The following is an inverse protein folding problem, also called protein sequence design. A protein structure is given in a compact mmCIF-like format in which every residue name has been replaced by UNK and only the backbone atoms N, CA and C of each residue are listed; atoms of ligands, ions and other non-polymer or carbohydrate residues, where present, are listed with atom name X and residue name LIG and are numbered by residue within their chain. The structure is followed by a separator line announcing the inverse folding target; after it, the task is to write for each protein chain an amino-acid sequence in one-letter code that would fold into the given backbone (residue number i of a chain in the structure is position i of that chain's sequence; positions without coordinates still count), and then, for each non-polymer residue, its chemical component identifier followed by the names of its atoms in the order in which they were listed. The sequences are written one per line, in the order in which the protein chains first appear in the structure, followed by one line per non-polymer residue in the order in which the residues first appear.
data_IF_574832231616
#
_entry.id   IF_574832231616
#
_cell.length_a   1.000
_cell.length_b   1.000
_cell.length_c   1.000
_cell.angle_alpha   90.00
_cell.angle_beta   90.00
_cell.angle_gamma   90.00
#
_symmetry.space_group_name_H-M   'P 1'
#
loop_
_entity.id
_entity.type
_entity.pdbx_description
1 polymer ?
#
# COMPACT_ATOMS: atom_id res chain seq x y z
N UNK A 1 -13.83 2.24 33.51
CA UNK A 1 -12.90 3.31 32.47
C UNK A 1 -13.56 5.24 32.02
N UNK A 2 -13.55 6.09 32.26
CA UNK A 2 -13.86 7.44 32.39
C UNK A 2 -14.94 7.32 30.79
N UNK A 3 -15.25 8.01 30.29
CA UNK A 3 -16.39 8.47 29.07
C UNK A 3 -15.04 9.15 28.35
N UNK A 4 -14.03 9.99 29.29
CA UNK A 4 -12.79 10.79 28.42
C UNK A 4 -11.75 9.85 28.05
N UNK A 5 -11.80 8.68 28.79
CA UNK A 5 -10.51 7.55 28.39
C UNK A 5 -10.94 6.72 26.79
N UNK A 6 -12.69 6.30 26.97
CA UNK A 6 -13.36 5.96 25.94
C UNK A 6 -12.88 6.70 24.75
N UNK A 7 -13.28 8.08 24.98
CA UNK A 7 -13.41 9.01 23.87
C UNK A 7 -11.83 8.81 22.99
N UNK A 8 -10.51 8.91 24.24
CA UNK A 8 -9.45 9.36 23.83
C UNK A 8 -8.78 7.73 22.65
N UNK A 9 -9.12 6.60 23.36
CA UNK A 9 -9.17 5.18 23.06
C UNK A 9 -9.32 5.07 21.55
N UNK A 10 -11.06 5.04 21.34
CA UNK A 10 -11.32 5.18 20.54
C UNK A 10 -10.84 6.49 18.91
N UNK A 11 -10.78 7.29 19.69
CA UNK A 11 -10.74 8.31 19.22
C UNK A 11 -9.07 8.25 18.44
N UNK A 12 -8.03 8.33 19.03
CA UNK A 12 -6.43 8.13 18.46
C UNK A 12 -5.54 6.71 18.70
N UNK A 13 -6.20 6.15 19.91
CA UNK A 13 -5.33 4.53 19.74
C UNK A 13 -5.86 3.59 18.89
N UNK A 14 -6.96 3.38 18.43
CA UNK A 14 -7.59 2.86 17.90
C UNK A 14 -7.31 2.63 16.18
N UNK A 15 -7.47 4.11 15.62
CA UNK A 15 -6.74 4.50 14.42
C UNK A 15 -5.44 4.26 14.25
N UNK A 16 -4.51 4.48 15.29
CA UNK A 16 -3.49 4.64 15.18
C UNK A 16 -2.65 2.73 14.87
N UNK A 17 -3.30 2.11 15.84
CA UNK A 17 -2.98 0.07 15.83
C UNK A 17 -3.34 0.09 14.62
N UNK A 18 -4.68 0.64 14.13
CA UNK A 18 -5.09 0.24 12.65
C UNK A 18 -4.35 0.59 11.52
N UNK A 19 -4.05 1.42 11.54
CA UNK A 19 -3.27 2.02 10.65
C UNK A 19 -1.61 1.26 10.50
N UNK A 20 -1.33 1.03 11.88
CA UNK A 20 0.24 0.59 12.44
C UNK A 20 0.07 -1.21 11.33
N UNK A 21 -1.17 -1.65 11.58
CA UNK A 21 -1.33 -2.83 11.36
C UNK A 21 -1.66 -3.27 9.89
N UNK A 22 -2.25 -2.42 9.25
CA UNK A 22 -1.88 -1.93 8.11
C UNK A 22 -0.93 -1.90 7.22
N UNK A 23 -0.31 -1.27 7.37
CA UNK A 23 1.21 -0.93 7.04
C UNK A 23 2.07 -2.26 6.84
N UNK A 24 2.01 -3.06 8.35
CA UNK A 24 2.71 -4.65 8.30
C UNK A 24 1.82 -5.57 7.37
N UNK A 25 0.77 -5.73 7.52
CA UNK A 25 0.15 -6.03 5.94
C UNK A 25 0.45 -6.07 4.85
N UNK A 26 0.85 -4.65 4.65
CA UNK A 26 1.06 -4.24 3.24
C UNK A 26 2.57 -4.70 3.00
N UNK A 27 3.70 -4.86 3.87
CA UNK A 27 4.92 -5.18 3.42
C UNK A 27 5.03 -6.40 3.51
N UNK A 28 4.11 -7.06 4.46
CA UNK A 28 3.91 -9.10 3.57
C UNK A 28 3.48 -8.86 2.38
N UNK A 29 2.99 -8.40 2.20
CA UNK A 29 2.80 -8.63 0.74
C UNK A 29 3.21 -8.22 -0.46
N UNK A 30 3.71 -7.01 0.03
CA UNK A 30 4.83 -7.11 -1.24
C UNK A 30 5.67 -7.85 -1.31
N UNK A 31 6.26 -8.50 -0.03
CA UNK A 31 7.53 -9.37 0.33
C UNK A 31 7.07 -11.25 -0.57
N UNK A 32 6.13 -11.07 -0.11
CA UNK A 32 5.24 -12.64 -0.73
C UNK A 32 4.75 -12.35 -2.13
N UNK A 33 4.64 -11.41 -2.57
CA UNK A 33 4.27 -11.16 -4.49
C UNK A 33 5.75 -10.93 -4.67
N UNK A 34 6.82 -10.32 -4.15
CA UNK A 34 7.61 -10.50 -5.40
C UNK A 34 8.24 -12.45 -4.99
N UNK A 35 8.16 -13.05 -3.90
CA UNK A 35 8.83 -14.09 -3.61
C UNK A 35 7.68 -15.06 -5.20
N UNK A 36 6.71 -14.52 -5.28
CA UNK A 36 5.69 -15.32 -5.90
C UNK A 36 6.35 -14.77 -7.52
N UNK A 37 6.50 -13.88 -7.71
CA UNK A 37 6.67 -12.93 -9.18
C UNK A 37 7.79 -13.75 -9.62
N UNK A 38 8.98 -13.72 -8.75
CA UNK A 38 10.09 -14.82 -9.09
C UNK A 38 10.14 -16.36 -9.51
N UNK A 39 8.56 -16.77 -9.05
CA UNK A 39 7.98 -17.99 -9.49
C UNK A 39 7.85 -18.14 -11.20
N UNK A 40 7.16 -17.09 -11.41
CA UNK A 40 6.56 -16.69 -12.69
C UNK A 40 5.35 -16.55 -12.56
N UNK A 41 4.79 -15.50 -11.49
CA UNK A 41 3.42 -15.13 -11.71
C UNK A 41 3.31 -14.12 -12.07
N UNK A 42 2.51 -14.20 -12.90
CA UNK A 42 1.92 -12.63 -13.65
C UNK A 42 1.47 -11.66 -12.93
N UNK A 43 1.62 -10.46 -12.77
CA UNK A 43 0.60 -9.60 -11.68
C UNK A 43 -0.07 -8.93 -12.17
N UNK A 44 -0.56 -9.13 -13.39
CA UNK A 44 -2.07 -8.51 -14.05
C UNK A 44 -2.58 -9.99 -13.85
N UNK A 45 -2.62 -11.04 -13.52
CA UNK A 45 -3.01 -11.87 -13.21
C UNK A 45 -3.92 -12.08 -11.76
N UNK A 46 -2.68 -12.12 -11.36
CA UNK A 46 -2.17 -11.77 -9.53
C UNK A 46 -3.85 -10.49 -9.28
N UNK A 47 -3.58 -9.33 -9.94
CA UNK A 47 -4.86 -8.38 -9.62
C UNK A 47 -6.07 -8.69 -9.97
N UNK A 48 -6.21 -9.32 -11.02
CA UNK A 48 -7.33 -9.46 -11.45
C UNK A 48 -7.89 -10.91 -10.57
N UNK A 49 -7.38 -11.49 -10.22
CA UNK A 49 -8.11 -12.61 -8.93
C UNK A 49 -7.99 -12.20 -7.84
N UNK A 50 -7.05 -11.67 -7.18
CA UNK A 50 -7.69 -10.84 -5.94
C UNK A 50 -8.42 -9.97 -5.79
N UNK A 51 -8.66 -9.11 -6.99
CA UNK A 51 -9.97 -7.53 -6.84
C UNK A 51 -11.02 -8.93 -7.03
N UNK A 52 -11.17 -9.58 -8.13
CA UNK A 52 -12.44 -10.66 -8.10
C UNK A 52 -12.93 -11.07 -6.53
N UNK A 53 -11.78 -11.83 -6.24
CA UNK A 53 -12.43 -12.24 -4.94
C UNK A 53 -12.80 -11.34 -3.71
N UNK A 54 -11.69 -10.08 -3.91
CA UNK A 54 -12.27 -9.11 -3.27
C UNK A 54 -13.75 -8.79 -3.02
N UNK A 55 -14.14 -8.37 -4.38
CA UNK A 55 -15.25 -7.91 -4.97
C UNK A 55 -16.62 -9.30 -4.36
N UNK A 56 -16.39 -10.03 -4.73
CA UNK A 56 -17.13 -10.95 -4.26
C UNK A 56 -17.42 -11.39 -2.82
N UNK A 57 -16.53 -11.65 -1.68
CA UNK A 57 -16.20 -11.42 -0.77
C UNK A 57 -17.20 -10.20 -0.08
N UNK A 58 -16.85 -9.40 -0.31
CA UNK A 58 -17.34 -8.05 0.64
C UNK A 58 -18.65 -7.86 -0.10
N UNK A 59 -19.30 -8.23 -1.55
CA UNK A 59 -20.52 -7.61 -2.07
C UNK A 59 -21.87 -7.88 -1.18
N UNK A 60 -21.35 -9.81 -0.40
CA UNK A 60 -22.30 -9.90 0.48
C UNK A 60 -22.72 -9.53 1.50
N UNK A 61 -21.44 -9.15 2.04
CA UNK A 61 -21.28 -8.39 3.22
C UNK A 61 -21.71 -6.91 3.40
N UNK A 62 -21.30 -6.43 2.37
CA UNK A 62 -21.85 -5.10 2.25
C UNK A 62 -23.42 -4.84 1.82
N UNK A 63 -23.98 -5.71 1.69
CA UNK A 63 -25.43 -5.84 1.54
C UNK A 63 -26.24 -6.37 2.53
N UNK A 64 -25.49 -7.24 3.68
CA UNK A 64 -26.08 -7.55 5.40
C UNK A 64 -25.73 -6.48 5.85
N UNK A 65 -24.30 -5.70 6.46
CA UNK A 65 -24.52 -5.20 7.20
C UNK A 65 -24.87 -3.46 6.98
N UNK A 66 -25.02 -3.21 5.49
CA UNK A 66 -25.52 -1.65 5.33
C UNK A 66 -26.60 -1.13 4.72
N UNK A 67 -27.65 -2.40 4.58
CA UNK A 67 -29.00 -2.71 3.95
C UNK A 67 -29.61 -1.25 4.53
N UNK A 68 -29.34 -1.31 5.78
CA UNK A 68 -30.35 -0.37 6.41
C UNK A 68 -30.00 0.71 6.00
N UNK A 69 -28.47 1.18 6.00
CA UNK A 69 -28.29 2.94 5.56
C UNK A 69 -28.79 3.30 4.10
N UNK A 70 -29.38 4.71 4.43
CA UNK A 70 -29.64 5.44 3.53
C UNK A 70 -28.76 6.01 2.48
N UNK A 71 -28.82 5.65 0.95
CA UNK A 71 -27.50 5.29 0.11
C UNK A 71 -27.91 6.90 -0.85
N UNK A 72 -26.86 7.28 -1.05
CA UNK A 72 -27.54 8.92 -2.21
C UNK A 72 -27.88 8.02 -3.54
N UNK A 73 -29.01 8.91 -4.06
CA UNK A 73 -29.26 8.54 -5.17
C UNK A 73 -27.82 8.18 -6.29
N UNK A 74 -27.75 7.16 -6.87
CA UNK A 74 -26.83 7.56 -7.82
C UNK A 74 -27.20 8.22 -9.07
N UNK A 75 -26.17 9.89 -9.34
CA UNK A 75 -26.08 10.34 -10.49
C UNK A 75 -25.20 9.85 -11.38
N UNK A 76 -25.43 10.67 -12.86
CA UNK A 76 -24.03 10.24 -13.48
C UNK A 76 -22.33 10.75 -12.88
N UNK A 77 -22.43 11.39 -11.75
CA UNK A 77 -21.24 12.51 -11.47
C UNK A 77 -21.01 11.11 -10.42
N UNK A 78 -21.45 10.93 -9.32
CA UNK A 78 -21.18 9.24 -8.89
C UNK A 78 -20.22 8.22 -9.57
N UNK A 79 -21.65 7.60 -9.94
CA UNK A 79 -21.25 6.67 -10.92
C UNK A 79 -19.64 7.34 -12.22
N UNK A 80 -19.42 8.57 -12.44
CA UNK A 80 -18.26 8.69 -12.50
C UNK A 80 -17.06 8.58 -12.01
N UNK A 81 -17.09 9.12 -10.37
CA UNK A 81 -16.55 8.92 -9.79
C UNK A 81 -16.08 7.27 -8.91
N UNK A 82 -16.94 6.24 -9.38
CA UNK A 82 -16.83 5.14 -9.04
C UNK A 82 -15.80 4.56 -9.93
N UNK A 83 -16.18 4.85 -11.39
CA UNK A 83 -15.36 4.72 -12.41
C UNK A 83 -13.85 5.19 -12.47
N UNK A 84 -13.78 5.99 -12.11
CA UNK A 84 -12.35 6.96 -11.64
C UNK A 84 -11.64 6.64 -10.62
N UNK A 85 -12.62 6.00 -9.32
CA UNK A 85 -11.62 5.42 -8.54
C UNK A 85 -11.27 4.28 -8.77
N UNK A 86 -11.54 3.15 -9.67
CA UNK A 86 -11.73 1.87 -9.41
C UNK A 86 -10.63 2.27 -11.14
N UNK A 87 -10.22 3.18 -12.23
CA UNK A 87 -9.57 3.09 -13.07
C UNK A 87 -8.15 3.33 -12.32
N UNK A 88 -8.00 4.62 -11.79
CA UNK A 88 -7.12 4.93 -10.83
C UNK A 88 -6.29 3.89 -9.63
N UNK A 89 -7.66 3.22 -9.19
CA UNK A 89 -6.85 1.77 -8.07
C UNK A 89 -6.22 0.60 -9.13
N UNK A 90 -6.92 0.38 -10.15
CA UNK A 90 -6.26 -0.53 -11.25
C UNK A 90 -5.34 -0.41 -11.92
N UNK A 91 -4.54 1.34 -12.31
CA UNK A 91 -3.70 1.58 -12.54
C UNK A 91 -2.68 1.94 -11.72
N UNK A 92 -2.86 1.92 -10.24
CA UNK A 92 -1.79 2.02 -9.42
C UNK A 92 -1.46 0.60 -8.73
N UNK A 93 -2.17 0.03 -8.84
CA UNK A 93 -1.81 -1.75 -8.41
C UNK A 93 -0.94 -2.10 -9.40
N UNK A 94 -1.19 -1.60 -10.97
CA UNK A 94 -0.60 -2.13 -12.12
C UNK A 94 1.01 -1.52 -11.90
N UNK A 95 1.48 -0.38 -11.95
CA UNK A 95 2.30 0.39 -11.18
C UNK A 95 3.10 -0.36 -10.42
N UNK A 96 2.37 -0.74 -9.15
CA UNK A 96 3.20 -0.78 -8.26
C UNK A 96 3.89 -2.16 -7.52
N UNK A 97 2.78 -3.33 -8.94
CA UNK A 97 3.14 -4.33 -8.68
C UNK A 97 4.48 -4.67 -9.54
N UNK A 98 4.31 -4.22 -10.54
CA UNK A 98 5.06 -4.18 -11.61
C UNK A 98 6.59 -3.74 -11.35
N UNK A 99 6.41 -2.22 -10.73
CA UNK A 99 7.27 -1.75 -10.01
C UNK A 99 8.28 -2.75 -8.91
N UNK A 100 7.76 -3.22 -8.01
CA UNK A 100 8.31 -4.54 -7.16
C UNK A 100 8.94 -5.47 -7.81
N UNK A 101 8.43 -6.06 -9.16
CA UNK A 101 8.54 -6.98 -9.76
C UNK A 101 10.05 -7.04 -10.71
N UNK A 102 10.19 -5.47 -11.44
CA UNK A 102 11.35 -4.73 -11.34
C UNK A 102 12.49 -4.10 -10.76
N UNK A 103 12.25 -4.32 -9.26
CA UNK A 103 12.82 -3.57 -8.35
C UNK A 103 13.41 -4.90 -6.92
N UNK A 104 12.16 -3.94 -5.82
CA UNK A 104 12.30 -4.85 -4.73
C UNK A 104 11.22 -4.41 -3.59
N UNK A 105 10.55 -5.03 -2.78
CA UNK A 105 9.95 -4.91 -1.52
C UNK A 105 10.43 -3.70 -0.44
N UNK A 106 12.05 -3.65 -0.12
CA UNK A 106 12.30 -2.68 0.29
C UNK A 106 12.12 -0.87 -0.69
N UNK A 107 12.71 -1.54 -1.70
CA UNK A 107 12.15 -0.12 -2.42
C UNK A 107 10.93 0.48 -2.66
N UNK A 108 10.15 -0.41 -2.95
CA UNK A 108 8.82 0.24 -2.46
C UNK A 108 8.18 0.59 -1.13
N UNK A 109 8.60 0.02 -0.01
CA UNK A 109 8.48 0.48 1.01
C UNK A 109 9.13 2.47 1.42
N UNK A 110 10.15 2.46 0.74
CA UNK A 110 11.19 3.39 0.75
C UNK A 110 10.84 4.47 0.11
N UNK A 111 10.14 4.27 -1.41
CA UNK A 111 9.41 4.75 -2.09
C UNK A 111 8.13 5.45 -1.70
N UNK A 112 7.44 5.06 -0.49
CA UNK A 112 6.24 5.14 -0.06
C UNK A 112 6.33 6.23 0.58
N UNK A 113 7.29 6.73 1.30
CA UNK A 113 7.78 8.08 1.71
C UNK A 113 7.57 9.56 0.86
N UNK A 114 7.02 8.86 -0.43
CA UNK A 114 6.54 10.44 -1.09
C UNK A 114 4.93 10.46 -0.37
N UNK A 115 4.27 9.11 -0.37
CA UNK A 115 2.59 10.05 -0.17
C UNK A 115 2.15 10.68 0.95
N UNK A 116 2.85 10.97 1.74
CA UNK A 116 2.62 11.81 3.32
C UNK A 116 2.86 13.37 2.82
N UNK A 117 4.07 13.51 1.81
CA UNK A 117 4.06 14.99 1.08
C UNK A 117 3.08 14.81 0.25
N UNK A 118 2.78 14.33 -0.96
CA UNK A 118 1.86 14.14 -1.59
C UNK A 118 0.95 14.26 -1.53
N UNK A 119 0.06 13.56 -0.52
CA UNK A 119 -1.42 13.76 -0.30
C UNK A 119 -1.17 15.00 0.44
N UNK A 120 -0.60 15.69 1.25
CA UNK A 120 -0.95 17.18 1.80
C UNK A 120 -0.27 18.19 0.54
N UNK A 121 -0.14 17.68 0.06
CA UNK A 121 0.06 19.16 -1.24
C UNK A 121 -1.63 18.83 -2.06
N UNK A 122 -1.63 17.98 -2.22
CA UNK A 122 -3.40 17.32 -2.71
C UNK A 122 -4.46 17.94 -1.94
N UNK A 123 -4.32 17.47 -0.64
CA UNK A 123 -4.97 17.87 0.02
C UNK A 123 -5.78 19.43 0.43
N UNK A 124 -4.33 20.08 0.38
CA UNK A 124 -4.41 21.76 0.52
C UNK A 124 -5.26 21.89 -0.81
N UNK A 125 -4.45 21.62 -1.99
CA UNK A 125 -4.93 22.03 -3.34
C UNK A 125 -6.62 21.86 -3.16
N UNK A 126 -7.11 20.60 -2.88
CA UNK A 126 -8.47 20.27 -2.91
C UNK A 126 -9.35 20.67 -1.25
N UNK A 127 -8.73 21.77 -0.87
CA UNK A 127 -9.00 22.09 0.42
C UNK A 127 -9.90 21.00 1.44
N UNK A 128 -9.33 20.17 1.75
CA UNK A 128 -9.50 19.02 3.17
C UNK A 128 -8.64 19.59 3.82
N UNK A 129 -7.83 20.37 3.84
CA UNK A 129 -6.87 20.88 5.00
C UNK A 129 -7.01 22.08 5.12
N UNK A 130 -7.11 22.96 6.07
CA UNK A 130 -7.07 24.50 5.75
C UNK A 130 -5.33 24.91 6.54
N UNK A 131 -4.95 25.19 5.67
CA UNK A 131 -3.69 25.89 6.15
C UNK A 131 -3.81 27.13 6.45
N UNK A 132 -3.69 27.50 7.75
CA UNK A 132 -3.56 29.07 8.12
C UNK A 132 -1.99 28.91 8.63
N UNK A 133 -1.57 29.67 7.78
CA UNK A 133 -0.21 30.03 7.83
C UNK A 133 0.29 30.55 9.17
N UNK A 134 -0.54 31.41 9.80
CA UNK A 134 -0.48 31.94 10.90
C UNK A 134 -0.43 31.10 12.28
N UNK A 135 -1.13 29.79 11.98
CA UNK A 135 -1.27 28.88 12.79
C UNK A 135 0.25 27.83 13.57
N UNK A 136 0.51 27.70 14.52
CA UNK A 136 1.99 27.24 15.66
C UNK A 136 1.55 25.64 14.20
N UNK A 137 0.31 25.19 14.83
CA UNK A 137 -0.35 23.57 13.98
C UNK A 137 0.04 23.45 12.75
N UNK A 138 -0.58 24.23 11.82
CA UNK A 138 -0.09 24.02 10.59
C UNK A 138 1.46 24.34 9.94
N UNK A 139 2.30 25.26 10.48
CA UNK A 139 3.73 25.62 10.90
C UNK A 139 4.44 24.04 11.18
N UNK A 140 3.56 23.43 12.02
CA UNK A 140 4.48 22.26 12.82
C UNK A 140 3.85 21.37 11.45
N UNK A 141 2.47 21.09 11.33
CA UNK A 141 2.54 19.77 10.34
C UNK A 141 3.58 19.96 8.97
N UNK A 142 3.86 21.71 8.60
CA UNK A 142 4.83 21.65 7.58
C UNK A 142 6.25 21.44 7.50
N UNK A 143 6.32 21.83 8.43
CA UNK A 143 7.48 21.78 9.00
C UNK A 143 7.91 20.58 9.43
N UNK A 144 6.84 19.61 9.99
CA UNK A 144 7.24 17.66 9.89
C UNK A 144 7.40 17.34 9.05
N UNK A 145 6.50 17.72 8.01
CA UNK A 145 6.55 16.97 6.41
C UNK A 145 7.83 17.41 5.83
N UNK A 146 8.84 18.40 5.33
CA UNK A 146 9.90 18.32 5.42
C UNK A 146 10.80 18.09 6.35
N UNK A 147 10.77 18.35 7.31
CA UNK A 147 11.76 17.43 8.18
C UNK A 147 11.65 15.72 7.87
N UNK A 148 10.20 14.86 7.46
CA UNK A 148 10.32 13.62 7.39
C UNK A 148 10.80 13.40 5.65
N UNK A 149 10.19 13.93 4.97
CA UNK A 149 11.02 14.51 3.48
C UNK A 149 12.53 14.43 3.86
N UNK A 150 13.01 15.50 4.48
CA UNK A 150 14.92 15.48 4.37
C UNK A 150 15.03 14.42 5.16
N UNK A 151 14.83 14.04 6.38
CA UNK A 151 15.16 12.71 6.45
C UNK A 151 14.92 11.45 5.96
N UNK A 152 13.89 11.32 5.09
CA UNK A 152 13.89 10.24 4.17
C UNK A 152 14.98 10.18 3.02
N UNK A 153 15.28 11.55 2.77
CA UNK A 153 16.25 11.93 1.79
C UNK A 153 17.89 11.51 2.23
N UNK A 154 18.34 11.75 3.85
CA UNK A 154 19.12 11.73 4.30
C UNK A 154 19.15 10.60 4.10
N UNK A 155 18.37 9.69 4.70
CA UNK A 155 18.82 8.15 4.87
C UNK A 155 19.10 7.20 3.54
N UNK A 156 18.15 7.66 2.56
CA UNK A 156 18.46 7.60 1.10
C UNK A 156 19.72 7.73 0.75
N UNK A 157 20.14 8.99 1.23
CA UNK A 157 21.61 9.55 0.27
C UNK A 157 23.09 9.16 1.54
N UNK A 158 22.49 9.63 2.60
CA UNK A 158 23.78 9.21 3.67
C UNK A 158 24.49 7.46 3.63
N UNK A 159 25.46 7.41 2.91
CA UNK A 159 26.12 6.49 3.66
C UNK A 159 26.74 6.60 4.59
N UNK A 160 25.92 5.94 5.77
CA UNK A 160 26.60 5.57 6.83
C UNK A 160 27.30 4.34 7.60
N UNK A 161 28.28 4.11 8.06
CA UNK A 161 29.29 2.89 8.37
C UNK A 161 27.98 1.81 9.50
N UNK A 162 28.50 1.09 9.52
CA UNK A 162 27.74 -0.38 9.81
C UNK A 162 27.47 -0.12 11.50
N UNK A 163 26.33 0.14 12.44
CA UNK A 163 25.85 0.28 13.07
C UNK A 163 25.52 -0.87 14.19
N UNK A 164 24.95 -2.02 13.98
CA UNK A 164 25.15 -3.63 14.83
C UNK A 164 25.85 -4.62 13.99
N UNK A 165 26.61 -5.17 14.84
CA UNK A 165 27.17 -6.39 14.76
C UNK A 165 26.61 -7.28 16.08
N UNK A 166 26.11 -7.76 15.32
CA UNK A 166 25.71 -9.48 16.09
C UNK A 166 26.40 -10.02 15.77
N UNK A 167 27.82 -10.66 16.76
CA UNK A 167 28.49 -11.66 16.50
C UNK A 167 27.61 -12.97 17.64
N UNK A 168 26.96 -13.64 16.90
CA UNK A 168 26.43 -15.18 17.06
C UNK A 168 26.32 -16.03 16.21
N UNK A 169 27.73 -16.69 15.69
CA UNK A 169 27.75 -18.46 15.72
C UNK A 169 29.48 -18.63 14.73
N UNK A 170 30.18 -18.43 15.36
CA UNK A 170 31.47 -19.37 14.72
C UNK A 170 31.29 -20.25 14.46
N UNK A 171 31.49 -21.46 13.64
CA UNK A 171 31.54 -22.67 13.18
C UNK A 171 30.75 -22.77 11.80
N UNK A 172 32.30 -23.05 10.88
CA UNK A 172 32.42 -24.18 9.77
C UNK A 172 31.00 -24.04 8.92
N UNK A 173 31.14 -22.96 7.94
CA UNK A 173 30.61 -23.45 6.47
C UNK A 173 31.21 -22.63 5.29
N UNK A 174 31.70 -22.90 4.27
CA UNK A 174 32.76 -22.28 2.89
C UNK A 174 31.43 -20.78 2.88
N UNK A 175 32.57 -19.97 2.34
CA UNK A 175 32.10 -18.67 1.86
C UNK A 175 31.58 -18.79 0.43
N UNK A 176 30.13 -19.31 0.53
CA UNK A 176 29.36 -19.29 -0.94
C UNK A 176 27.76 -18.52 -1.40
N UNK A 177 27.56 -17.31 -1.79
CA UNK A 177 26.34 -17.22 -1.79
C UNK A 177 26.37 -15.53 -1.13
N UNK A 178 27.10 -14.70 -1.03
CA UNK A 178 26.32 -13.28 -1.28
C UNK A 178 27.17 -12.84 -2.01
N UNK A 179 27.23 -13.35 -3.62
CA UNK A 179 27.38 -12.41 -4.78
C UNK A 179 27.04 -13.09 -5.71
N UNK A 180 25.28 -13.02 -5.53
CA UNK A 180 24.71 -13.17 -6.98
C UNK A 180 23.30 -11.86 -6.94
N UNK A 181 23.42 -11.07 -6.63
CA UNK A 181 22.54 -9.76 -6.53
C UNK A 181 22.79 -8.90 -8.08
N UNK A 182 23.48 -10.19 -8.70
CA UNK A 182 23.31 -9.49 -10.56
C UNK A 182 23.42 -11.03 -11.34
N UNK A 183 22.08 -11.30 -11.03
CA UNK A 183 21.93 -12.19 -12.21
C UNK A 183 20.31 -11.58 -12.88
N UNK A 184 20.40 -11.71 -14.23
CA UNK A 184 19.47 -10.96 -15.28
C UNK A 184 18.65 -10.14 -14.93
N UNK A 185 19.01 -9.08 -15.78
CA UNK A 185 18.58 -7.85 -16.09
C UNK A 185 17.24 -6.83 -15.21
N UNK A 186 17.75 -6.90 -13.99
CA UNK A 186 17.15 -6.36 -13.24
C UNK A 186 16.95 -4.85 -13.47
N UNK A 187 16.09 -4.19 -14.23
CA UNK A 187 15.61 -2.64 -14.65
C UNK A 187 15.53 -1.84 -12.89
N UNK A 188 16.34 -1.84 -12.05
CA UNK A 188 15.86 -1.41 -10.66
C UNK A 188 15.36 0.12 -10.79
N UNK A 189 15.81 0.78 -11.65
CA UNK A 189 15.78 2.31 -12.48
C UNK A 189 14.12 2.38 -12.62
N UNK A 190 13.67 0.99 -13.28
CA UNK A 190 12.43 1.20 -14.08
C UNK A 190 11.00 0.70 -12.60
N UNK A 191 11.77 -0.05 -12.51
CA UNK A 191 11.24 -0.36 -11.20
C UNK A 191 10.90 0.95 -9.84
N UNK A 192 11.59 1.20 -10.09
CA UNK A 192 11.80 2.85 -9.18
C UNK A 192 11.04 4.14 -9.39
N UNK A 193 10.93 4.33 -10.60
CA UNK A 193 10.15 5.13 -11.59
C UNK A 193 8.87 4.66 -11.92
N UNK A 194 8.25 3.25 -11.79
CA UNK A 194 7.02 2.73 -11.94
C UNK A 194 6.48 2.95 -10.39
N UNK A 195 7.66 2.63 -9.12
CA UNK A 195 7.39 2.42 -7.84
C UNK A 195 6.45 4.69 -7.50
N UNK A 196 7.25 5.20 -8.01
CA UNK A 196 7.16 6.73 -7.71
C UNK A 196 5.27 7.11 -8.70
N UNK A 197 5.39 6.88 -9.65
CA UNK A 197 4.16 6.44 -10.34
C UNK A 197 2.91 6.27 -9.63
N UNK A 198 3.44 4.48 -9.11
CA UNK A 198 2.62 3.48 -8.31
C UNK A 198 2.11 4.83 -6.50
N UNK A 199 3.12 5.96 -6.21
CA UNK A 199 2.73 6.35 -4.62
C UNK A 199 2.21 7.78 -5.22
N UNK A 200 2.28 8.59 -6.27
CA UNK A 200 1.90 9.55 -6.96
C UNK A 200 0.01 9.47 -6.74
N UNK A 201 -0.44 8.36 -7.58
CA UNK A 201 -1.48 8.04 -8.05
C UNK A 201 -2.52 7.52 -6.73
N UNK A 202 -1.66 6.56 -6.01
CA UNK A 202 -2.33 6.02 -4.58
C UNK A 202 -2.56 7.64 -3.74
N UNK A 203 -1.58 8.66 -3.66
CA UNK A 203 -2.28 9.62 -3.07
C UNK A 203 -3.06 10.56 -3.72
N UNK A 204 -3.29 10.71 -5.24
CA UNK A 204 -4.72 11.07 -5.57
C UNK A 204 -6.04 9.46 -5.08
N UNK A 205 -5.82 8.68 -5.19
CA UNK A 205 -6.60 8.05 -4.96
C UNK A 205 -6.91 7.98 -3.18
N UNK A 206 -6.11 8.15 -2.36
CA UNK A 206 -6.71 8.64 -1.18
C UNK A 206 -7.60 9.72 -0.96
N UNK A 207 -7.26 11.00 -1.97
CA UNK A 207 -8.06 12.21 -1.71
C UNK A 207 -10.06 11.83 -2.60
N UNK A 208 -9.77 10.69 -3.63
CA UNK A 208 -10.86 10.49 -4.09
C UNK A 208 -11.64 10.08 -3.37
N UNK A 209 -11.06 8.84 -2.64
CA UNK A 209 -11.64 7.58 -1.80
C UNK A 209 -12.05 8.16 -0.32
N UNK A 210 -11.16 9.43 -0.10
CA UNK A 210 -11.96 10.27 0.98
C UNK A 210 -13.02 11.08 0.90
N UNK A 211 -13.66 11.40 -1.19
CA UNK A 211 -14.78 12.24 -1.11
C UNK A 211 -15.54 11.29 -0.91
N UNK A 212 -15.50 10.21 -1.45
CA UNK A 212 -16.30 9.21 -1.94
C UNK A 212 -17.20 8.28 -0.67
N UNK A 213 -15.80 8.03 0.35
CA UNK A 213 -16.46 7.57 1.82
C UNK A 213 -17.69 8.27 2.73
N UNK A 214 -17.56 10.30 2.51
CA UNK A 214 -18.19 10.58 3.14
C UNK A 214 -19.81 10.59 2.35
N UNK A 215 -20.06 10.07 1.62
CA UNK A 215 -21.28 10.33 0.48
C UNK A 215 -21.67 8.26 0.79
N UNK A 216 -20.53 7.36 0.92
CA UNK A 216 -21.05 6.31 0.75
C UNK A 216 -20.87 5.82 1.82
N UNK A 217 -21.84 4.59 2.20
CA UNK A 217 -20.56 3.64 3.41
C UNK A 217 -19.54 2.51 3.04
N UNK A 218 -18.73 2.38 3.99
CA UNK A 218 -17.50 1.97 3.74
C UNK A 218 -17.24 0.61 2.76
N UNK A 219 -18.13 -0.24 3.45
CA UNK A 219 -17.76 -1.47 2.82
C UNK A 219 -18.97 -1.59 1.12
N UNK A 220 -19.73 -0.98 1.33
CA UNK A 220 -20.11 -1.10 0.01
C UNK A 220 -19.32 -0.31 -0.89
N UNK A 221 -18.50 1.02 -0.63
CA UNK A 221 -17.73 1.57 -1.43
C UNK A 221 -16.46 1.00 -1.59
N UNK A 222 -16.10 0.02 -0.91
CA UNK A 222 -14.83 -0.82 -1.37
C UNK A 222 -15.39 -2.20 -1.99
N UNK A 223 -16.17 -2.76 -1.82
CA UNK A 223 -16.97 -3.63 -2.71
C UNK A 223 -17.10 -3.10 -4.41
N UNK A 224 -17.90 -1.48 -4.27
CA UNK A 224 -18.16 -1.48 -6.13
C UNK A 224 -16.65 -1.37 -6.53
N UNK A 225 -15.54 -0.64 -6.06
CA UNK A 225 -14.60 -0.41 -6.09
C UNK A 225 -13.56 -1.06 -6.49
N UNK A 226 -13.74 -2.82 -6.01
CA UNK A 226 -13.11 -3.86 -6.02
C UNK A 226 -14.12 -4.84 -7.49
N UNK A 227 -15.46 -4.66 -7.59
CA UNK A 227 -15.61 -5.33 -8.57
C UNK A 227 -15.42 -4.32 -10.07
N UNK A 228 -15.19 -3.27 -9.56
CA UNK A 228 -14.81 -2.34 -11.13
C UNK A 228 -13.06 -2.35 -11.24
N UNK A 229 -12.28 -2.55 -10.44
CA UNK A 229 -11.17 -2.96 -10.61
C UNK A 229 -10.66 -4.38 -11.43
N UNK A 230 -11.69 -5.06 -10.90
CA UNK A 230 -11.68 -6.27 -11.90
C UNK A 230 -12.39 -6.38 -12.89
N UNK A 231 -13.21 -5.39 -13.34
CA UNK A 231 -13.85 -5.38 -14.64
C UNK A 231 -13.29 -4.61 -15.91
N UNK A 232 -12.23 -3.86 -15.33
CA UNK A 232 -11.40 -3.24 -15.63
C UNK A 232 -10.08 -3.73 -15.96
N UNK A 233 -9.57 -4.65 -15.32
CA UNK A 233 -8.36 -5.46 -15.15
C UNK A 233 -8.26 -6.74 -16.10
N UNK A 234 -10.04 -7.20 -16.32
CA UNK A 234 -10.47 -8.50 -17.03
C UNK A 234 -9.17 -8.64 -18.57
N UNK A 235 -9.75 -7.27 -19.24
CA UNK A 235 -9.44 -7.54 -20.70
C UNK A 235 -7.97 -7.03 -20.78
N UNK A 236 -7.41 -6.03 -20.05
CA UNK A 236 -6.10 -6.04 -20.29
C UNK A 236 -5.44 -7.11 -20.08
N UNK A 237 -5.83 -8.59 -18.83
CA UNK A 237 -5.06 -9.59 -18.12
C UNK A 237 -5.59 -10.30 -19.24
N UNK A 238 -6.51 -10.24 -20.18
CA UNK A 238 -6.37 -11.52 -21.39
C UNK A 238 -5.63 -10.68 -22.32
N UNK A 239 -5.64 -9.97 -22.69
CA UNK A 239 -4.82 -9.51 -24.18
C UNK A 239 -3.25 -9.41 -23.96
N UNK A 240 -2.86 -9.46 -22.42
CA UNK A 240 -1.73 -9.30 -22.22
C UNK A 240 -1.02 -10.69 -21.98
N UNK A 241 -1.55 -11.47 -21.39
CA UNK A 241 -1.17 -13.12 -20.55
C UNK A 241 -2.16 -13.87 -21.89
N UNK A 242 -1.97 -14.13 -23.52
CA UNK A 242 -2.70 -14.82 -23.96
C UNK A 242 -3.08 -16.33 -23.37
N UNK A 243 -2.05 -16.62 -23.05
CA UNK A 243 -1.22 -18.14 -22.55
C UNK A 243 -1.98 -19.00 -21.42
N UNK A 244 -2.74 -20.19 -21.52
CA UNK A 244 -2.98 -20.65 -20.13
C UNK A 244 -2.11 -20.78 -19.36
N UNK A 245 -1.04 -20.99 -19.45
CA UNK A 245 0.24 -21.25 -18.63
C UNK A 245 0.56 -20.30 -17.28
N UNK A 246 -0.13 -19.02 -18.04
CA UNK A 246 0.05 -17.63 -17.29
C UNK A 246 -1.77 -17.35 -15.76
N UNK A 247 -2.32 -18.21 -16.25
CA UNK A 247 -3.81 -18.26 -15.50
C UNK A 247 -3.57 -19.64 -14.63
N UNK A 248 -2.45 -20.80 -14.83
CA UNK A 248 -2.53 -21.88 -13.84
C UNK A 248 -2.00 -21.56 -13.14
N UNK A 249 -2.57 -21.48 -11.83
CA UNK A 249 -1.79 -21.18 -10.32
C UNK A 249 -0.96 -22.67 -10.25
N UNK A 250 0.06 -22.80 -11.05
CA UNK A 250 1.32 -23.94 -10.50
C UNK A 250 1.84 -24.37 -9.25
N UNK A 251 2.01 -23.19 -8.61
CA UNK A 251 2.22 -23.19 -6.73
C UNK A 251 1.39 -22.90 -6.15
N UNK A 252 1.86 -23.43 -5.30
CA UNK A 252 0.93 -23.16 -3.44
C UNK A 252 1.06 -21.89 -3.41
N UNK A 253 2.60 -21.65 -3.72
CA UNK A 253 2.57 -19.98 -3.22
C UNK A 253 2.05 -19.15 -3.49
N UNK A 254 1.66 -19.45 -5.53
CA UNK A 254 0.73 -18.64 -6.17
C UNK A 254 -0.25 -18.38 -5.30
N UNK A 255 -1.21 -19.05 -5.48
CA UNK A 255 -2.51 -19.08 -4.38
C UNK A 255 -2.82 -18.39 -3.24
N UNK A 256 -1.75 -18.89 -2.31
CA UNK A 256 -2.15 -18.05 -1.06
C UNK A 256 -1.39 -16.88 -0.96
N UNK A 257 -0.83 -16.56 -1.79
CA UNK A 257 -0.43 -14.86 -1.87
C UNK A 257 -1.92 -14.09 -2.88
N UNK A 258 -2.37 -14.73 -3.93
CA UNK A 258 -3.84 -14.12 -3.87
C UNK A 258 -4.76 -14.45 -3.16
N UNK A 259 -4.97 -15.46 -2.10
CA UNK A 259 -5.78 -15.43 -1.53
C UNK A 259 -5.42 -14.05 -0.39
N UNK A 260 -4.46 -13.82 0.25
CA UNK A 260 -3.89 -12.94 1.21
C UNK A 260 -4.15 -11.85 0.66
N UNK A 261 -4.02 -11.39 -0.85
CA UNK A 261 -4.43 -10.42 -1.31
C UNK A 261 -6.06 -9.90 -1.38
N UNK A 262 -6.21 -11.18 -2.00
CA UNK A 262 -8.02 -10.89 -2.07
C UNK A 262 -8.90 -10.94 -0.86
N UNK A 263 -8.62 -11.54 0.29
CA UNK A 263 -9.04 -11.35 1.88
C UNK A 263 -8.52 -10.56 2.47
N UNK A 264 -7.45 -10.34 2.77
CA UNK A 264 -7.28 -9.18 3.40
C UNK A 264 -7.03 -8.07 2.87
N UNK A 265 -5.71 -8.15 1.38
CA UNK A 265 -5.13 -6.50 1.00
C UNK A 265 -6.56 -5.81 0.62
N UNK A 266 -6.85 -6.10 -0.57
CA UNK A 266 -7.84 -5.38 -1.45
C UNK A 266 -9.17 -5.52 -0.74
N UNK A 267 -9.56 -6.57 -0.01
CA UNK A 267 -10.52 -6.39 0.87
C UNK A 267 -10.66 -5.76 2.35
N UNK A 268 -10.09 -6.66 3.37
CA UNK A 268 -10.14 -5.77 4.92
C UNK A 268 -9.21 -4.41 5.29
N UNK A 269 -8.20 -4.79 4.92
CA UNK A 269 -7.41 -4.05 4.84
C UNK A 269 -7.90 -2.22 3.99
N UNK A 270 -8.22 -2.48 3.02
CA UNK A 270 -9.27 -1.58 1.99
C UNK A 270 -10.38 -1.26 2.61
N UNK A 271 -10.65 -1.78 3.39
CA UNK A 271 -12.17 -1.51 4.46
C UNK A 271 -11.35 -0.50 5.43
N UNK A 272 -10.47 -1.04 6.37
CA UNK A 272 -10.28 -0.82 7.57
C UNK A 272 -9.29 1.13 7.04
N UNK A 273 -8.58 0.98 5.86
CA UNK A 273 -7.95 1.98 5.23
C UNK A 273 -8.83 3.32 4.51
N UNK A 274 -10.22 2.88 4.09
CA UNK A 274 -11.01 3.87 4.06
C UNK A 274 -11.99 4.41 5.10
N UNK A 275 -11.96 3.00 5.87
CA UNK A 275 -12.55 3.48 7.34
C UNK A 275 -11.60 4.95 7.97
N UNK A 276 -10.31 4.57 8.01
CA UNK A 276 -9.45 5.81 8.42
C UNK A 276 -9.94 6.88 7.94
N UNK A 277 -9.69 7.13 6.46
CA UNK A 277 -10.20 8.33 5.71
C UNK A 277 -11.46 8.72 6.01
N UNK A 278 -12.12 8.41 6.38
CA UNK A 278 -13.55 8.74 6.95
C UNK A 278 -13.43 9.34 8.32
N UNK A 279 -12.75 9.04 8.93
CA UNK A 279 -12.56 9.22 10.40
C UNK A 279 -11.47 10.61 10.77
N UNK A 280 -10.65 9.92 10.28
CA UNK A 280 -9.42 10.88 10.26
C UNK A 280 -8.75 11.86 9.28
N UNK A 281 -9.04 11.35 7.87
CA UNK A 281 -9.09 12.35 6.66
C UNK A 281 -7.48 11.71 5.91
N UNK A 282 -7.27 12.66 4.85
CA UNK A 282 -6.42 11.56 3.77
C UNK A 282 -4.77 11.72 4.34
N UNK A 283 -4.76 12.73 4.65
CA UNK A 283 -3.24 13.30 5.41
C UNK A 283 -2.62 12.70 6.96
N UNK A 284 -3.89 11.83 7.59
CA UNK A 284 -3.85 11.28 8.58
C UNK A 284 -3.22 10.08 8.36
N UNK A 285 -4.16 9.37 7.50
CA UNK A 285 -3.76 8.08 6.62
C UNK A 285 -2.18 7.88 5.98
N UNK A 286 -2.03 9.13 5.58
CA UNK A 286 -0.58 8.82 4.63
C UNK A 286 0.26 9.03 5.45
N UNK A 287 0.04 9.75 6.57
CA UNK A 287 1.49 9.64 7.59
C UNK A 287 2.04 8.44 8.21
N UNK A 288 1.12 7.41 7.92
CA UNK A 288 1.40 6.11 8.55
C UNK A 288 2.72 5.29 7.25
N UNK A 289 2.39 5.93 5.99
CA UNK A 289 3.34 4.92 5.04
C UNK A 289 4.56 4.66 5.20
N UNK A 290 5.56 5.79 5.85
CA UNK A 290 6.63 5.39 5.83
C UNK A 290 7.08 4.27 6.98
N UNK A 291 5.94 4.19 7.89
CA UNK A 291 6.24 2.80 8.51
C UNK A 291 6.37 1.68 8.40
N UNK A 292 6.07 1.40 6.62
CA UNK A 292 6.77 0.28 5.65
C UNK A 292 7.81 0.40 5.86
N UNK A 293 8.79 1.42 6.18
CA UNK A 293 10.64 1.01 5.92
C UNK A 293 11.01 0.12 7.10
N UNK A 294 10.48 0.86 8.07
CA UNK A 294 10.78 0.47 9.60
C UNK A 294 10.20 -1.18 9.70
N UNK A 295 9.03 -1.23 9.48
CA UNK A 295 8.44 -2.71 9.77
C UNK A 295 9.45 -3.73 8.95
N UNK A 296 9.88 -2.79 7.59
CA UNK A 296 10.17 -4.04 6.47
C UNK A 296 11.64 -4.55 7.17
N UNK A 297 12.37 -2.90 7.76
CA UNK A 297 13.56 -3.28 8.15
C UNK A 297 13.57 -4.45 9.40
N UNK A 298 12.67 -3.96 10.44
CA UNK A 298 12.63 -4.85 11.57
C UNK A 298 12.63 -6.08 11.20
N UNK A 299 11.47 -6.69 9.91
CA UNK A 299 11.05 -7.61 9.42
C UNK A 299 12.55 -8.75 8.57
N UNK A 300 13.20 -7.59 7.92
CA UNK A 300 14.42 -8.36 7.50
C UNK A 300 15.21 -9.11 8.73
N UNK A 301 15.93 -8.59 9.77
CA UNK A 301 16.86 -8.42 10.85
C UNK A 301 15.71 -9.97 11.59
N UNK A 302 14.78 -10.20 11.83
CA UNK A 302 14.03 -11.14 12.70
C UNK A 302 14.05 -12.67 11.72
N UNK A 303 13.64 -12.28 10.33
CA UNK A 303 13.22 -13.32 9.72
C UNK A 303 14.49 -13.74 8.65
N UNK A 304 15.67 -12.75 8.31
CA UNK A 304 16.60 -13.16 7.46
C UNK A 304 18.28 -13.42 8.59
N UNK A 305 17.90 -12.72 9.76
CA UNK A 305 19.17 -12.58 10.28
C UNK A 305 20.24 -11.88 10.11
N UNK A 306 20.22 -10.76 8.88
CA UNK A 306 20.65 -9.93 8.46
C UNK A 306 21.35 -8.85 9.13
N UNK A 307 22.43 -8.33 8.84
CA UNK A 307 22.96 -7.51 9.68
C UNK A 307 22.15 -6.23 8.74
N UNK A 308 21.18 -5.73 9.89
CA UNK A 308 21.23 -3.94 9.39
C UNK A 308 21.69 -3.36 8.82
N UNK A 309 22.19 -2.86 7.46
CA UNK A 309 22.54 -2.06 6.97
C UNK A 309 21.83 -0.24 7.21
N UNK A 310 22.32 0.69 7.87
CA UNK A 310 22.51 2.06 7.89
C UNK A 310 21.92 2.34 6.36
N UNK A 311 21.29 2.60 5.52
CA UNK A 311 21.52 2.99 4.13
C UNK A 311 21.01 1.91 3.34
N UNK A 312 20.89 1.94 1.67
CA UNK A 312 20.68 1.15 0.96
C UNK A 312 21.93 1.17 0.43
N UNK A 313 22.57 -0.36 0.27
CA UNK A 313 23.21 -1.14 -0.55
C UNK A 313 22.10 -1.41 -1.68
N UNK A 314 22.54 -0.33 -2.77
CA UNK A 314 21.99 -0.49 -4.34
C UNK A 314 23.31 -1.68 -4.93
#
# INVERSE_FOLDING_TARGET
MSTRSRRICYGEVVPFMVMTFLQCGQVGLSTLFKKASRDGMSYMVFILYSYTIAGLVLLPFSLLFERNKKLPRLNKQIIGRFILLGFLGYVTQMLGFKGIEYSSPTMASSMSNLTPAITFALAVLFRMEKVDIGSLSSRAKILGTLLSITGALVVVLYEGPTVIRTSMNSGLSSPSSYQSLNSEHSNWVIGGLLLIGDYILFSVWYIVQTQAVQEFPELLLVSIYNLIVAVIAAPFTIIAEPHISAWTMSSKMMTIVIAYNGLFGSSFATVLLTWGLHVKGPVYVALFTPFSIVIAAVMSVIFLGDSLYLGTYV
#
